data_IF_855591623463
#
_entry.id   IF_855591623463
#
_cell.length_a   1.000
_cell.length_b   1.000
_cell.length_c   1.000
_cell.angle_alpha   90.00
_cell.angle_beta   90.00
_cell.angle_gamma   90.00
#
_symmetry.space_group_name_H-M   'P 1'
#
loop_
_entity.id
_entity.type
_entity.pdbx_description
1 polymer ?
#
# COMPACT_ATOMS: atom_id res chain seq x y z
N UNK A 1 -3.88 -6.23 -21.66
CA UNK A 1 -2.68 -5.86 -20.86
C UNK A 1 -3.03 -6.69 -20.01
N UNK A 2 -1.37 -7.40 -19.61
CA UNK A 2 -1.58 -8.63 -18.59
C UNK A 2 -1.87 -8.05 -17.07
N UNK A 3 -2.78 -8.88 -15.89
CA UNK A 3 -2.23 -8.68 -15.29
C UNK A 3 -1.16 -8.50 -14.62
N UNK A 4 0.11 -8.46 -14.76
CA UNK A 4 0.85 -8.59 -14.41
C UNK A 4 1.86 -6.51 -14.98
N UNK A 5 1.17 -6.38 -16.09
CA UNK A 5 1.35 -4.77 -15.92
C UNK A 5 0.63 -3.94 -15.40
N UNK A 6 0.25 -4.49 -14.49
CA UNK A 6 -0.70 -3.76 -13.06
C UNK A 6 -0.23 -3.89 -12.00
N UNK A 7 1.00 -4.58 -11.67
CA UNK A 7 1.38 -4.89 -10.61
C UNK A 7 2.71 -4.43 -10.57
N UNK A 8 2.91 -2.93 -9.66
CA UNK A 8 3.60 -2.14 -9.22
C UNK A 8 4.35 -2.43 -7.88
N UNK A 9 5.94 -2.45 -7.77
CA UNK A 9 6.73 -2.81 -6.61
C UNK A 9 6.92 -1.55 -6.31
N UNK A 10 7.30 -1.15 -5.56
CA UNK A 10 7.71 0.34 -4.57
C UNK A 10 8.77 0.47 -3.85
N UNK A 11 9.81 0.67 -3.92
CA UNK A 11 10.88 0.97 -2.99
C UNK A 11 11.23 1.89 -2.32
N UNK A 12 11.38 1.93 -1.43
CA UNK A 12 10.78 3.75 0.09
C UNK A 12 12.20 3.38 0.32
N UNK A 13 12.81 4.52 -0.19
CA UNK A 13 13.78 5.58 0.04
C UNK A 13 14.88 4.27 0.19
N UNK A 14 15.21 3.77 -0.77
CA UNK A 14 16.33 2.62 -0.70
C UNK A 14 17.77 2.91 -0.85
N UNK A 15 18.67 2.79 -0.36
CA UNK A 15 19.77 3.63 0.17
C UNK A 15 20.93 2.80 -0.66
N UNK A 16 20.95 1.74 -0.99
CA UNK A 16 21.92 0.77 -1.54
C UNK A 16 21.62 0.43 -3.37
N UNK A 17 22.13 1.23 -4.18
CA UNK A 17 21.68 1.38 -5.55
C UNK A 17 22.23 -0.80 -6.29
N UNK A 18 22.53 -0.69 -5.60
CA UNK A 18 22.44 -2.81 -5.92
C UNK A 18 21.35 -3.10 -5.44
N UNK A 19 20.70 -3.08 -4.56
CA UNK A 19 19.19 -3.66 -3.96
C UNK A 19 18.00 -3.16 -5.07
N UNK A 20 18.20 -2.05 -5.68
CA UNK A 20 17.33 -1.09 -6.94
C UNK A 20 17.75 -1.93 -7.80
N UNK A 21 18.63 -2.58 -8.19
CA UNK A 21 19.27 -3.70 -9.68
C UNK A 21 18.76 -4.98 -9.41
N UNK A 22 19.04 -5.72 -8.37
CA UNK A 22 18.48 -6.96 -7.22
C UNK A 22 16.90 -6.76 -7.79
N UNK A 23 16.31 -5.51 -7.83
CA UNK A 23 14.80 -6.23 -7.33
C UNK A 23 14.66 -5.34 -9.08
N UNK A 24 15.17 -5.10 -10.07
CA UNK A 24 14.43 -4.99 -11.31
C UNK A 24 14.87 -6.61 -11.74
N UNK A 25 15.79 -7.10 -11.20
CA UNK A 25 15.96 -8.57 -11.97
C UNK A 25 14.95 -9.31 -10.99
N UNK A 26 14.78 -9.31 -10.16
CA UNK A 26 13.45 -10.35 -9.58
C UNK A 26 12.37 -9.93 -10.43
N UNK A 27 12.01 -8.66 -10.58
CA UNK A 27 10.85 -8.20 -11.86
C UNK A 27 10.63 -8.71 -12.43
N UNK A 28 12.05 -8.76 -13.31
CA UNK A 28 11.99 -9.59 -14.92
C UNK A 28 11.75 -11.00 -14.67
N UNK A 29 12.06 -11.77 -14.24
CA UNK A 29 12.42 -13.34 -13.38
C UNK A 29 11.35 -13.49 -13.49
N UNK A 30 10.07 -12.93 -13.08
CA UNK A 30 8.88 -13.49 -12.58
C UNK A 30 8.20 -12.93 -13.79
N UNK A 31 8.06 -12.25 -14.62
CA UNK A 31 7.22 -11.04 -15.62
C UNK A 31 6.70 -10.28 -15.03
N UNK A 32 7.10 -9.12 -14.21
CA UNK A 32 6.83 -7.90 -13.89
C UNK A 32 7.87 -7.41 -14.24
N UNK A 33 7.21 -5.92 -14.61
CA UNK A 33 7.79 -4.67 -14.90
C UNK A 33 7.98 -3.35 -14.55
N UNK A 34 6.76 -3.02 -13.62
CA UNK A 34 6.86 -1.81 -12.98
C UNK A 34 7.14 -1.41 -11.75
N UNK A 35 8.55 -0.98 -12.01
CA UNK A 35 9.41 -0.46 -11.02
C UNK A 35 9.12 1.21 -9.84
N UNK A 36 8.29 0.94 -9.10
CA UNK A 36 8.56 2.64 -8.62
C UNK A 36 9.67 3.09 -7.39
N UNK A 37 10.72 3.97 -7.77
CA UNK A 37 11.23 3.94 -6.59
C UNK A 37 10.55 5.62 -5.78
N UNK A 38 10.36 5.29 -4.64
CA UNK A 38 10.08 6.53 -4.47
C UNK A 38 11.67 7.42 -2.88
N UNK A 39 11.69 8.63 -3.91
CA UNK A 39 12.84 9.17 -3.17
C UNK A 39 14.40 8.18 -2.58
N UNK A 40 14.55 7.97 -3.73
CA UNK A 40 16.22 7.05 -3.41
C UNK A 40 17.15 7.52 -3.16
N UNK A 41 17.97 6.89 -2.55
CA UNK A 41 19.46 7.60 -2.00
C UNK A 41 20.15 8.00 -3.21
N UNK A 42 20.29 7.22 -3.96
CA UNK A 42 21.41 7.24 -5.11
C UNK A 42 20.38 6.36 -6.42
N UNK A 43 20.32 7.17 -7.25
CA UNK A 43 19.43 6.56 -8.86
C UNK A 43 19.49 7.81 -9.41
N UNK A 44 19.88 7.54 -10.53
CA UNK A 44 20.48 6.42 -11.33
C UNK A 44 21.81 6.14 -10.94
N UNK A 45 22.32 4.77 -11.12
CA UNK A 45 23.44 4.51 -10.03
C UNK A 45 24.29 3.20 -11.01
N UNK A 46 25.55 2.97 -11.75
CA UNK A 46 25.91 2.18 -12.35
C UNK A 46 26.23 0.72 -11.17
N UNK A 47 26.04 0.81 -10.07
CA UNK A 47 25.59 -0.33 -9.19
C UNK A 47 24.79 -0.84 -9.75
N UNK A 48 23.33 -0.08 -9.99
CA UNK A 48 22.22 -0.62 -9.97
C UNK A 48 22.51 -1.29 -11.01
N UNK A 49 23.03 -0.82 -12.36
CA UNK A 49 23.13 -1.41 -13.81
C UNK A 49 23.76 -2.75 -13.96
N UNK A 50 24.67 -2.69 -13.09
CA UNK A 50 25.50 -3.84 -12.95
C UNK A 50 24.86 -5.08 -12.34
N UNK A 51 24.38 -4.90 -11.30
CA UNK A 51 23.26 -5.59 -10.50
C UNK A 51 21.69 -6.29 -10.96
N UNK A 52 21.03 -5.33 -12.41
CA UNK A 52 20.18 -5.84 -12.55
C UNK A 52 20.84 -6.37 -14.01
N UNK A 53 21.95 -6.71 -14.39
CA UNK A 53 22.39 -7.16 -15.48
C UNK A 53 21.31 -7.00 -16.83
N UNK A 54 20.90 -8.25 -17.47
CA UNK A 54 19.74 -8.43 -18.59
C UNK A 54 18.25 -7.39 -18.04
N UNK A 55 18.20 -7.06 -16.96
CA UNK A 55 17.04 -6.17 -16.47
C UNK A 55 16.67 -4.95 -16.41
N UNK A 56 18.08 -4.39 -17.45
CA UNK A 56 18.29 -3.40 -17.49
C UNK A 56 16.61 -2.04 -18.21
N UNK A 57 15.87 -2.81 -19.10
CA UNK A 57 14.57 -2.54 -19.49
C UNK A 57 13.55 -1.98 -17.84
N UNK A 58 13.56 -2.77 -17.20
CA UNK A 58 12.94 -2.26 -15.79
C UNK A 58 13.71 -1.18 -15.07
N UNK A 59 14.96 -1.05 -15.34
CA UNK A 59 15.59 0.02 -14.50
C UNK A 59 15.09 1.55 -15.59
N UNK A 60 15.34 1.11 -17.04
CA UNK A 60 15.07 2.70 -18.01
C UNK A 60 13.57 2.85 -17.33
N UNK A 61 12.65 2.20 -17.82
CA UNK A 61 11.21 2.41 -17.46
C UNK A 61 10.85 2.17 -15.93
N UNK A 62 11.81 2.98 -14.90
CA UNK A 62 11.36 2.91 -13.11
C UNK A 62 11.30 4.31 -13.00
N UNK A 63 9.86 4.33 -12.51
CA UNK A 63 9.16 5.55 -12.02
C UNK A 63 9.81 6.26 -10.60
N UNK A 64 10.59 7.16 -10.91
CA UNK A 64 11.12 8.12 -9.88
C UNK A 64 9.90 8.88 -9.24
N UNK A 65 9.78 8.99 -7.97
CA UNK A 65 8.53 9.65 -7.40
C UNK A 65 9.32 10.70 -5.81
N UNK A 66 8.81 11.20 -5.92
CA UNK A 66 9.23 12.21 -4.20
C UNK A 66 8.19 11.66 -2.99
N UNK A 67 6.73 10.95 -3.49
CA UNK A 67 6.15 10.53 -2.15
C UNK A 67 5.91 9.14 -2.45
N UNK A 68 5.33 8.62 -1.24
CA UNK A 68 4.52 7.25 -1.27
C UNK A 68 3.37 7.36 -1.87
N UNK A 69 2.51 7.98 -1.87
CA UNK A 69 1.15 8.89 -2.20
C UNK A 69 1.16 8.67 -3.61
N UNK A 70 2.30 9.61 -4.38
CA UNK A 70 2.06 9.41 -5.53
C UNK A 70 2.81 8.18 -6.49
N UNK A 71 3.46 7.22 -5.49
CA UNK A 71 3.81 5.67 -6.44
C UNK A 71 2.44 5.03 -5.91
N UNK A 72 1.39 4.84 -5.45
CA UNK A 72 0.57 4.46 -4.83
C UNK A 72 -0.97 4.99 -5.59
N UNK A 73 -1.04 6.28 -6.09
CA UNK A 73 -2.03 6.66 -6.77
C UNK A 73 -2.62 5.86 -7.57
N UNK A 74 -3.83 5.50 -7.63
CA UNK A 74 -4.84 4.78 -8.32
C UNK A 74 -4.83 3.77 -8.33
N UNK A 75 -3.93 3.21 -7.23
CA UNK A 75 -4.54 1.66 -6.36
C UNK A 75 -5.97 0.94 -6.26
N UNK A 76 -6.01 0.09 -6.48
CA UNK A 76 -7.15 -0.66 -5.96
C UNK A 76 -6.72 -1.48 -4.79
N UNK A 77 -5.19 -2.15 -4.31
CA UNK A 77 -4.79 -2.59 -3.37
C UNK A 77 -3.38 -1.96 -3.00
N UNK A 78 -3.46 -1.71 -1.61
CA UNK A 78 -1.98 -1.66 -1.63
C UNK A 78 -1.25 -2.37 -0.44
N UNK A 79 0.01 -3.44 -0.52
CA UNK A 79 0.23 -4.04 0.29
C UNK A 79 1.93 -3.72 1.14
N UNK A 80 1.93 -3.54 2.24
CA UNK A 80 3.11 -3.10 2.87
C UNK A 80 3.84 -4.46 3.39
N UNK A 81 5.44 -4.47 3.49
CA UNK A 81 6.26 -5.27 3.64
C UNK A 81 6.53 -5.22 5.70
N UNK A 82 6.28 -5.93 6.49
CA UNK A 82 6.39 -5.76 7.74
C UNK A 82 7.30 -6.83 8.40
N UNK A 83 8.03 -6.94 8.57
CA UNK A 83 9.32 -7.47 9.15
C UNK A 83 8.99 -7.81 10.79
N UNK A 84 8.21 -7.44 11.43
CA UNK A 84 7.84 -6.72 12.93
C UNK A 84 6.48 -6.56 13.10
N UNK A 85 6.36 -7.73 14.09
CA UNK A 85 4.84 -7.19 14.94
C UNK A 85 4.84 -5.99 15.62
N UNK A 86 3.54 -5.18 15.11
CA UNK A 86 2.94 -4.21 15.68
C UNK A 86 2.54 -3.38 16.60
N UNK A 87 2.35 -2.67 17.43
CA UNK A 87 1.82 -2.64 18.60
C UNK A 87 0.12 -2.83 18.28
N UNK A 88 -0.14 -2.12 17.23
CA UNK A 88 -2.16 -2.19 16.72
C UNK A 88 -1.88 -3.47 15.66
N UNK A 89 -2.36 -4.55 16.17
CA UNK A 89 -2.21 -5.58 14.94
C UNK A 89 -2.73 -4.81 13.83
N UNK A 90 -2.38 -5.43 12.56
CA UNK A 90 -3.16 -4.53 11.11
C UNK A 90 -3.44 -6.30 9.96
N UNK A 91 -4.45 -6.39 9.69
CA UNK A 91 -4.71 -7.59 8.47
C UNK A 91 -3.04 -7.84 8.58
N UNK A 92 -3.07 -9.25 8.46
CA UNK A 92 -1.73 -10.07 7.97
C UNK A 92 -1.84 -10.76 7.19
N UNK A 93 -1.22 -10.70 6.00
CA UNK A 93 -1.03 -12.10 5.46
C UNK A 93 0.43 -12.35 4.82
N UNK A 94 0.19 -14.23 4.73
CA UNK A 94 1.43 -14.21 4.09
C UNK A 94 1.89 -14.55 2.62
N UNK A 95 2.78 -14.58 2.58
CA UNK A 95 3.54 -14.26 0.83
C UNK A 95 2.83 -15.00 0.04
N UNK A 96 1.75 -16.35 0.16
CA UNK A 96 1.13 -16.76 -0.82
C UNK A 96 -0.37 -16.44 -1.03
N UNK A 97 -0.56 -15.95 0.30
CA UNK A 97 -2.01 -15.25 -0.02
C UNK A 97 -2.12 -13.70 -0.48
N UNK A 98 -0.81 -13.06 -0.41
CA UNK A 98 -0.72 -12.15 -0.98
C UNK A 98 -0.22 -11.99 -1.89
N UNK A 99 0.19 -12.89 -2.93
CA UNK A 99 0.50 -12.95 -4.34
C UNK A 99 -0.90 -13.42 -4.92
N UNK A 100 -1.89 -14.26 -4.54
CA UNK A 100 -2.77 -14.29 -4.78
C UNK A 100 -4.30 -13.68 -5.10
N UNK A 101 -4.33 -12.37 -3.43
CA UNK A 101 -4.96 -11.32 -3.35
C UNK A 101 -4.50 -10.26 -4.91
N UNK A 102 -2.99 -9.95 -4.42
CA UNK A 102 -2.54 -8.94 -6.02
C UNK A 102 -2.27 -9.63 -7.05
N UNK A 103 -2.62 -10.92 -7.43
CA UNK A 103 -3.23 -11.03 -8.74
C UNK A 103 -4.67 -11.01 -9.27
N UNK A 104 -5.41 -11.17 -8.27
CA UNK A 104 -6.45 -11.08 -8.58
C UNK A 104 -6.74 -9.77 -8.80
N UNK A 105 -6.63 -9.03 -7.51
CA UNK A 105 -7.23 -7.62 -7.61
C UNK A 105 -6.59 -6.53 -8.94
N UNK A 106 -4.96 -7.32 -9.61
CA UNK A 106 -4.82 -6.86 -10.93
C UNK A 106 -5.71 -7.53 -12.48
N UNK A 107 -6.67 -8.22 -11.90
CA UNK A 107 -7.78 -8.22 -13.04
C UNK A 107 -7.94 -6.76 -13.53
N UNK A 108 -8.47 -6.29 -12.74
CA UNK A 108 -9.38 -4.89 -12.87
C UNK A 108 -8.27 -3.50 -12.57
N UNK A 109 -7.89 -3.98 -11.21
CA UNK A 109 -7.06 -2.61 -10.83
C UNK A 109 -5.54 -2.47 -10.74
N UNK A 110 -4.93 -1.15 -10.70
CA UNK A 110 -3.33 -0.93 -10.35
C UNK A 110 -3.53 -1.58 -9.37
N UNK A 111 -2.27 -2.31 -8.43
CA UNK A 111 -1.74 -3.03 -7.17
C UNK A 111 -0.04 -2.40 -7.05
N UNK A 112 -0.07 -2.32 -5.51
CA UNK A 112 1.12 -1.55 -5.22
C UNK A 112 1.88 -2.66 -3.96
N UNK A 113 2.80 -3.00 -4.29
CA UNK A 113 3.55 -3.73 -3.12
C UNK A 113 4.99 -3.45 -2.85
N UNK A 114 4.40 -2.69 -1.42
CA UNK A 114 5.67 -1.58 -0.97
C UNK A 114 6.60 -2.58 -0.13
N UNK A 115 7.66 -1.72 -0.15
CA UNK A 115 9.14 -1.78 0.46
C UNK A 115 9.97 -1.28 0.90
N UNK A 116 9.93 -1.17 2.39
CA UNK A 116 10.81 -0.26 2.98
C UNK A 116 12.14 -0.05 3.08
N UNK A 117 12.99 0.99 3.80
CA UNK A 117 14.24 0.59 3.83
C UNK A 117 15.06 -0.56 4.15
N UNK A 118 16.15 -0.72 3.69
CA UNK A 118 16.86 -1.68 4.51
C UNK A 118 17.52 -1.92 5.83
N UNK A 119 17.38 -0.64 6.50
CA UNK A 119 17.52 -1.03 8.23
C UNK A 119 16.50 -0.60 9.14
N UNK A 120 15.46 -0.06 8.53
CA UNK A 120 14.49 -0.05 9.78
C UNK A 120 12.71 -0.07 8.40
N UNK A 121 12.57 -0.69 7.62
CA UNK A 121 11.75 -0.91 6.74
C UNK A 121 10.89 0.14 6.63
N UNK A 122 9.31 -0.37 6.57
CA UNK A 122 8.37 0.84 6.25
C UNK A 122 8.62 1.51 7.92
N UNK A 123 8.12 2.74 7.84
CA UNK A 123 7.29 3.23 8.79
C UNK A 123 6.29 3.22 9.65
N UNK A 124 5.91 3.47 10.56
CA UNK A 124 3.77 3.67 10.73
C UNK A 124 3.19 4.21 9.96
N UNK A 125 3.41 5.15 9.57
CA UNK A 125 2.68 6.08 8.49
C UNK A 125 2.54 5.97 7.27
N UNK A 126 3.73 4.87 6.52
CA UNK A 126 3.60 3.97 5.37
C UNK A 126 3.01 3.03 5.25
N UNK A 127 2.75 2.66 6.40
CA UNK A 127 2.66 1.16 6.56
C UNK A 127 0.64 1.27 6.69
N UNK A 128 0.18 2.18 7.17
CA UNK A 128 -0.75 3.16 7.48
C UNK A 128 -1.87 3.38 6.24
N UNK A 129 -0.57 3.55 5.22
CA UNK A 129 -1.46 3.15 4.01
C UNK A 129 -1.81 2.21 3.08
N UNK A 130 -1.22 0.93 3.47
CA UNK A 130 -1.62 -0.23 3.15
C UNK A 130 -2.59 -0.80 3.70
N UNK A 131 -3.80 -1.66 2.51
CA UNK A 131 -4.54 -2.43 3.23
C UNK A 131 -4.46 -3.58 3.70
N UNK A 132 -3.26 -4.48 3.59
CA UNK A 132 -2.58 -5.43 4.10
C UNK A 132 -1.35 -5.69 4.60
N UNK A 133 -0.71 -5.87 5.57
CA UNK A 133 0.79 -6.25 5.84
C UNK A 133 0.91 -7.27 4.96
N UNK A 134 1.98 -7.66 5.00
CA UNK A 134 3.03 -9.20 4.15
C UNK A 134 3.51 -9.49 5.01
N UNK A 135 4.21 -10.64 5.70
CA UNK A 135 5.02 -10.51 6.31
C UNK A 135 5.58 -12.58 5.63
N UNK A 136 7.15 -12.19 5.07
CA UNK A 136 7.62 -13.22 4.96
C UNK A 136 8.19 -13.91 6.29
N UNK A 137 7.84 -15.28 6.59
CA UNK A 137 8.48 -16.10 7.66
C UNK A 137 9.83 -16.48 7.21
N UNK A 138 11.03 -16.09 8.02
CA UNK A 138 12.43 -16.04 7.93
C UNK A 138 12.59 -16.80 9.42
N UNK A 139 13.71 -17.42 9.49
CA UNK A 139 14.49 -17.76 10.90
C UNK A 139 14.16 -16.27 11.77
N UNK A 140 13.87 -17.05 13.15
CA UNK A 140 13.79 -16.24 13.81
C UNK A 140 14.65 -15.20 14.51
N UNK A 141 15.80 -16.26 14.79
CA UNK A 141 17.11 -15.84 15.16
C UNK A 141 17.89 -14.73 13.69
N UNK A 142 17.78 -15.31 12.40
CA UNK A 142 18.24 -14.16 11.49
C UNK A 142 17.14 -14.27 10.80
N UNK A 143 15.68 -13.01 11.15
CA UNK A 143 15.00 -12.74 10.23
C UNK A 143 15.04 -11.43 9.14
N UNK A 144 15.65 -10.53 9.28
CA UNK A 144 16.21 -9.82 8.00
C UNK A 144 16.43 -10.16 6.88
N UNK A 145 15.58 -9.86 6.27
CA UNK A 145 16.14 -10.46 4.17
C UNK A 145 16.43 -9.35 3.81
N UNK A 146 17.61 -9.45 2.84
CA UNK A 146 17.85 -8.46 1.99
C UNK A 146 16.89 -8.10 1.08
N UNK A 147 16.94 -6.52 0.43
CA UNK A 147 15.55 -6.48 0.11
C UNK A 147 15.26 -6.99 -1.28
N UNK A 148 16.13 -7.02 -2.18
CA UNK A 148 15.98 -7.85 -3.59
C UNK A 148 16.01 -9.40 -3.33
N UNK A 149 15.81 -9.90 -2.43
CA UNK A 149 15.21 -11.39 -1.96
C UNK A 149 14.08 -11.27 -1.63
N UNK A 150 13.75 -9.91 -0.87
CA UNK A 150 12.00 -10.00 -0.08
C UNK A 150 11.55 -9.66 -1.69
N UNK A 151 11.50 -8.76 -2.36
CA UNK A 151 10.97 -8.54 -3.96
C UNK A 151 11.10 -9.76 -4.54
N UNK A 152 12.39 -10.62 -4.40
CA UNK A 152 11.51 -12.41 -5.16
C UNK A 152 11.30 -12.92 -4.80
N UNK A 153 10.81 -13.22 -3.31
CA UNK A 153 9.98 -14.14 -2.66
C UNK A 153 8.70 -13.43 -2.94
N UNK A 154 8.42 -12.16 -2.84
CA UNK A 154 6.72 -11.79 -3.41
C UNK A 154 6.09 -11.89 -4.99
N UNK A 155 7.48 -11.21 -5.81
CA UNK A 155 7.22 -11.78 -6.83
C UNK A 155 6.97 -13.02 -7.43
N UNK A 156 7.56 -13.75 -7.06
CA UNK A 156 7.59 -15.44 -7.01
C UNK A 156 5.97 -15.78 -6.83
N UNK A 157 5.70 -14.97 -5.71
CA UNK A 157 3.90 -15.78 -5.41
C UNK A 157 3.14 -15.19 -6.07
N UNK A 158 3.03 -13.64 -6.70
CA UNK A 158 2.50 -13.22 -7.73
C UNK A 158 2.63 -14.30 -8.94
N UNK A 159 3.65 -14.60 -9.41
CA UNK A 159 4.11 -15.72 -10.14
C UNK A 159 3.35 -17.14 -10.22
N UNK A 160 3.55 -17.82 -9.34
CA UNK A 160 2.90 -18.65 -8.89
C UNK A 160 1.33 -18.35 -8.89
N UNK A 161 0.76 -17.37 -8.31
CA UNK A 161 -0.56 -17.31 -8.25
C UNK A 161 -1.28 -17.02 -9.56
N UNK A 162 -0.71 -16.60 -10.91
CA UNK A 162 -0.66 -16.39 -12.17
C UNK A 162 -0.72 -17.98 -12.83
N UNK A 163 0.14 -18.89 -12.70
CA UNK A 163 -0.24 -20.11 -13.02
C UNK A 163 -1.04 -20.47 -12.21
N UNK A 164 -1.16 -20.92 -11.53
CA UNK A 164 -2.72 -21.34 -10.32
C UNK A 164 -3.93 -20.93 -10.59
N UNK A 165 -4.24 -19.68 -11.36
CA UNK A 165 -5.17 -18.59 -12.20
C UNK A 165 -5.39 -19.50 -13.81
N UNK A 166 -4.20 -19.94 -14.07
CA UNK A 166 -4.40 -20.54 -15.68
C UNK A 166 -4.81 -22.12 -15.42
N UNK A 167 -4.96 -22.54 -14.45
CA UNK A 167 -5.01 -24.20 -14.10
C UNK A 167 -6.53 -23.92 -13.59
N UNK A 168 -7.16 -22.85 -13.38
CA UNK A 168 -8.16 -23.16 -13.40
C UNK A 168 -8.16 -23.31 -11.37
N UNK A 169 -7.49 -23.44 -10.92
CA UNK A 169 -7.45 -23.45 -9.09
C UNK A 169 -7.30 -22.50 -8.41
N UNK A 170 -7.14 -21.25 -8.50
CA UNK A 170 -7.13 -20.06 -7.57
C UNK A 170 -8.36 -19.98 -7.03
N UNK A 171 -8.53 -19.40 -5.43
CA UNK A 171 -9.46 -19.59 -4.79
C UNK A 171 -10.22 -18.29 -5.28
N UNK A 172 -11.14 -17.96 -4.84
CA UNK A 172 -12.01 -17.10 -5.26
C UNK A 172 -12.11 -16.18 -3.85
N UNK A 173 -12.35 -14.91 -3.96
CA UNK A 173 -12.62 -13.90 -2.91
C UNK A 173 -13.73 -13.03 -3.16
N UNK A 174 -14.41 -12.16 -2.19
CA UNK A 174 -15.18 -12.10 -2.50
C UNK A 174 -15.23 -11.12 -3.66
N UNK A 175 -17.01 -11.34 -4.15
CA UNK A 175 -17.05 -10.39 -5.56
C UNK A 175 -17.74 -9.01 -4.52
N UNK A 176 -17.59 -8.03 -5.12
CA UNK A 176 -18.09 -6.81 -4.68
C UNK A 176 -18.89 -6.55 -6.47
N UNK A 177 -19.86 -5.33 -5.73
CA UNK A 177 -20.62 -5.19 -6.77
C UNK A 177 -20.17 -3.35 -7.47
N UNK A 178 -19.48 -3.26 -6.82
CA UNK A 178 -18.72 -2.11 -6.84
C UNK A 178 -17.53 -1.83 -7.00
N UNK A 179 -16.93 -1.12 -7.60
CA UNK A 179 -15.30 -1.33 -7.98
C UNK A 179 -14.81 -0.74 -6.47
N UNK A 180 -13.76 -1.19 -5.99
CA UNK A 180 -12.95 -0.98 -4.44
C UNK A 180 -12.32 0.67 -4.37
N UNK A 181 -12.76 1.47 -3.58
CA UNK A 181 -11.80 2.56 -3.25
C UNK A 181 -10.58 2.52 -3.65
N UNK A 182 -9.60 3.27 -4.10
CA UNK A 182 -8.58 3.61 -4.58
C UNK A 182 -7.99 4.18 -3.68
N UNK A 183 -6.55 3.91 -3.62
CA UNK A 183 -6.10 4.91 -2.48
C UNK A 183 -5.98 5.70 -2.08
N UNK A 184 -5.78 6.85 -2.95
CA UNK A 184 -5.91 8.43 -3.03
C UNK A 184 -7.63 8.39 -2.66
N UNK A 185 -8.25 8.25 -2.40
CA UNK A 185 -10.25 8.21 -2.35
C UNK A 185 -10.09 8.21 -0.97
N UNK A 186 -9.18 7.16 -0.59
CA UNK A 186 -9.29 6.62 0.93
C UNK A 186 -8.52 7.53 2.00
N UNK A 187 -7.79 8.24 1.01
CA UNK A 187 -6.59 9.32 1.93
C UNK A 187 -7.61 10.56 1.84
N UNK A 188 -7.88 11.08 1.15
CA UNK A 188 -9.18 12.31 1.29
C UNK A 188 -10.17 11.79 1.78
N UNK A 189 -10.75 10.85 2.57
CA UNK A 189 -11.88 10.32 3.43
C UNK A 189 -11.26 10.39 4.92
N UNK A 190 -9.73 10.01 4.87
CA UNK A 190 -9.42 10.01 6.59
C UNK A 190 -8.92 11.42 6.56
N UNK A 191 -8.41 12.22 5.53
CA UNK A 191 -8.32 13.56 5.74
C UNK A 191 -9.71 14.76 6.20
N UNK A 192 -10.72 14.02 5.60
CA UNK A 192 -12.32 14.90 5.96
C UNK A 192 -12.79 14.02 7.38
N UNK A 193 -12.66 12.86 7.87
CA UNK A 193 -13.09 11.84 8.86
C UNK A 193 -12.07 13.19 10.04
N UNK A 194 -10.64 12.53 10.15
CA UNK A 194 -10.16 13.65 11.10
C UNK A 194 -10.36 15.10 10.86
N UNK A 195 -10.69 15.92 9.96
CA UNK A 195 -11.39 17.08 10.13
C UNK A 195 -12.57 17.13 10.88
N UNK A 196 -13.52 16.34 10.76
CA UNK A 196 -15.19 16.53 10.69
C UNK A 196 -15.19 15.73 12.38
N UNK A 197 -13.90 15.08 13.17
CA UNK A 197 -13.74 14.70 14.38
C UNK A 197 -13.27 15.78 15.22
N UNK A 198 -12.64 16.41 14.44
CA UNK A 198 -11.88 17.63 15.35
C UNK A 198 -13.37 18.63 15.54
N UNK A 199 -13.92 19.33 14.24
CA UNK A 199 -14.85 20.04 14.15
C UNK A 199 -16.12 19.66 15.31
N UNK A 200 -16.44 18.45 15.46
CA UNK A 200 -17.33 18.03 16.88
C UNK A 200 -16.45 18.03 17.85
N UNK A 201 -15.26 18.23 18.17
CA UNK A 201 -14.72 18.05 19.74
C UNK A 201 -13.96 16.81 20.00
N UNK A 202 -14.62 15.80 19.08
CA UNK A 202 -14.11 14.22 19.41
C UNK A 202 -12.93 14.35 19.49
N UNK A 203 -11.94 14.86 18.56
CA UNK A 203 -10.53 14.41 18.28
C UNK A 203 -9.70 15.79 18.56
N UNK A 204 -8.82 15.59 19.31
CA UNK A 204 -7.68 16.58 19.49
C UNK A 204 -6.07 16.81 18.68
N UNK A 205 -5.88 17.29 17.56
CA UNK A 205 -4.55 17.08 17.00
C UNK A 205 -3.56 17.09 18.01
N UNK A 206 -3.69 17.92 18.96
CA UNK A 206 -2.06 18.27 20.04
C UNK A 206 -2.51 17.21 20.90
N UNK A 207 -3.28 16.44 20.73
CA UNK A 207 -3.28 15.29 21.73
C UNK A 207 -4.24 13.79 21.40
N UNK A 208 -3.64 13.39 19.66
CA UNK A 208 -4.22 12.52 19.15
C UNK A 208 -4.23 11.26 19.36
N UNK A 209 -3.57 10.65 20.66
CA UNK A 209 -3.77 9.17 20.91
C UNK A 209 -3.76 8.34 19.87
N UNK A 210 -4.21 6.75 19.81
CA UNK A 210 -4.57 6.13 18.51
C UNK A 210 -5.84 6.49 17.73
N UNK A 211 -6.77 7.27 17.54
CA UNK A 211 -8.03 7.43 17.23
C UNK A 211 -7.50 7.21 15.98
N UNK A 212 -7.22 8.11 15.07
CA UNK A 212 -7.15 8.00 13.38
C UNK A 212 -6.37 6.34 13.17
N UNK A 213 -5.58 6.29 14.24
CA UNK A 213 -4.64 4.66 13.57
C UNK A 213 -5.81 3.45 13.68
N UNK A 214 -6.36 3.84 14.70
CA UNK A 214 -7.28 2.42 14.69
C UNK A 214 -8.41 2.74 13.65
N UNK A 215 -8.87 3.91 13.26
CA UNK A 215 -9.74 3.96 12.58
C UNK A 215 -9.50 3.79 10.95
N UNK A 216 -8.43 4.12 10.77
CA UNK A 216 -7.52 3.46 9.35
C UNK A 216 -7.98 2.15 9.59
N UNK A 217 -7.55 1.46 10.54
CA UNK A 217 -7.19 0.05 10.31
C UNK A 217 -8.86 -0.40 10.33
N UNK A 218 -9.80 -0.18 10.69
CA UNK A 218 -10.54 -0.62 10.84
C UNK A 218 -11.56 -0.12 9.63
N UNK A 219 -11.30 0.67 8.71
CA UNK A 219 -11.99 1.06 7.73
C UNK A 219 -10.88 0.47 6.60
N UNK A 220 -9.86 0.49 6.17
CA UNK A 220 -9.18 -0.54 5.70
C UNK A 220 -9.06 -2.52 5.70
N UNK A 221 -9.21 -2.85 6.95
CA UNK A 221 -9.58 -3.64 6.90
C UNK A 221 -11.37 -4.93 6.28
N UNK A 222 -11.93 -3.82 5.82
CA UNK A 222 -13.41 -4.05 5.19
C UNK A 222 -13.74 -3.27 3.88
N UNK A 223 -12.30 -3.08 3.02
CA UNK A 223 -12.02 -2.81 1.89
C UNK A 223 -13.08 -2.01 1.42
N UNK A 224 -13.85 -0.53 1.73
CA UNK A 224 -14.47 0.21 1.27
C UNK A 224 -14.58 0.23 -0.33
N UNK A 225 -15.80 -0.03 -0.92
CA UNK A 225 -15.91 0.38 -2.15
C UNK A 225 -15.92 1.87 -2.28
N UNK A 226 -16.05 2.02 -3.75
CA UNK A 226 -16.18 3.81 -4.07
C UNK A 226 -17.56 4.11 -3.47
N UNK A 227 -19.05 3.42 -3.86
CA UNK A 227 -19.96 3.91 -3.14
C UNK A 227 -20.11 3.69 -1.71
N UNK A 228 -20.05 2.90 -1.20
CA UNK A 228 -19.77 2.83 0.31
C UNK A 228 -18.43 4.19 0.63
N UNK A 229 -17.60 4.56 -0.10
CA UNK A 229 -16.98 5.48 0.95
C UNK A 229 -17.75 6.81 0.17
N UNK A 230 -18.51 7.07 -0.55
CA UNK A 230 -19.81 8.39 -0.95
C UNK A 230 -20.59 8.26 0.03
N UNK A 231 -20.94 7.54 0.40
CA UNK A 231 -21.93 7.72 1.12
C UNK A 231 -21.24 7.84 3.14
N UNK A 232 -20.01 7.45 3.27
CA UNK A 232 -19.29 7.89 4.53
C UNK A 232 -19.24 9.30 4.37
N UNK A 233 -18.23 9.60 3.03
CA UNK A 233 -18.41 11.23 3.05
C UNK A 233 -19.35 11.87 3.13
N UNK A 234 -20.58 11.57 2.58
CA UNK A 234 -21.91 12.50 2.85
C UNK A 234 -22.07 12.34 4.43
N UNK A 235 -22.02 11.19 4.97
CA UNK A 235 -22.31 11.40 6.54
C UNK A 235 -21.27 12.60 7.53
N UNK A 236 -20.02 12.34 6.58
CA UNK A 236 -18.75 13.63 7.59
C UNK A 236 -19.51 14.84 7.27
N UNK A 237 -19.99 15.21 5.97
CA UNK A 237 -20.64 16.42 5.62
C UNK A 237 -21.46 16.71 6.35
N UNK A 238 -22.69 15.68 6.59
CA UNK A 238 -24.09 16.17 7.60
C UNK A 238 -23.06 16.55 8.84
N UNK A 239 -22.99 15.86 9.45
CA UNK A 239 -22.38 15.92 11.45
C UNK A 239 -21.90 17.74 10.94
N UNK A 240 -20.17 17.91 10.17
CA UNK A 240 -19.91 18.93 10.16
C UNK A 240 -21.05 20.12 9.91
N UNK A 241 -22.18 19.73 8.89
CA UNK A 241 -23.07 21.12 9.04
C UNK A 241 -24.09 21.07 10.14
N UNK A 242 -24.35 19.99 10.87
CA UNK A 242 -24.95 19.99 12.25
C UNK A 242 -24.41 20.59 13.03
N UNK A 243 -22.58 20.49 13.13
CA UNK A 243 -22.01 21.34 14.33
C UNK A 243 -21.99 22.98 14.07
N UNK A 244 -21.78 22.97 12.75
CA UNK A 244 -21.86 24.51 12.36
C UNK A 244 -22.86 24.84 12.90
N UNK A 245 -24.12 24.61 12.62
CA UNK A 245 -25.27 25.42 12.50
C UNK A 245 -25.17 24.99 14.39
N UNK A 246 -25.23 24.39 15.19
CA UNK A 246 -25.18 24.46 16.37
C UNK A 246 -24.09 25.53 17.42
N UNK A 247 -22.61 26.25 16.76
CA UNK A 247 -21.92 26.98 17.21
C UNK A 247 -22.45 28.29 16.56
N UNK A 248 -23.19 28.27 15.45
CA UNK A 248 -23.93 29.66 15.37
C UNK A 248 -25.32 29.90 15.98
N UNK A 249 -25.68 28.80 16.25
CA UNK A 249 -27.12 29.02 17.39
C UNK A 249 -26.87 29.33 18.83
N UNK A 250 -25.62 29.01 19.01
CA UNK A 250 -25.25 29.72 20.36
C UNK A 250 -24.39 30.74 20.42
N UNK A 251 -23.48 31.01 19.64
CA UNK A 251 -22.80 32.70 19.06
C UNK A 251 -24.38 33.59 19.35
N UNK A 252 -25.69 33.21 18.71
CA UNK A 252 -26.91 34.35 18.45
C UNK A 252 -27.51 34.09 19.78
N UNK A 253 -27.20 33.75 21.09
CA UNK A 253 -27.82 33.97 21.92
C UNK A 253 -26.80 34.59 23.16
N UNK A 254 -25.59 34.86 22.83
CA UNK A 254 -24.75 35.87 23.56
C UNK A 254 -25.06 37.14 22.97
#
# INVERSE_FOLDING_TARGET
>A
MSNFDRVRIVLVNTSHPGNIGGAARALKNMGLSRLYLVAPKEYPADRAVWRAASALDVLDNAVVVESLDDAISGCGLVVGTSARERRIPWPLVNPRECGTRVWQEAAEHDVAIIFGREDRGLTNEELHRCTYHVHIPSNPDYSSLNLAAAVQVLCYEVRMASLADAEGILPSFDEWDQPPAKAQDLEMYFHHLEQALVDIGFHDRDNPRQTMTRLRRLYGRIRLDEMELSILRGVLTAIQNAAYRMKKAIESRD
#
